data_IF_447996534710
#
_entry.id   IF_447996534710
#
_cell.length_a   1.000
_cell.length_b   1.000
_cell.length_c   1.000
_cell.angle_alpha   90.00
_cell.angle_beta   90.00
_cell.angle_gamma   90.00
#
_symmetry.space_group_name_H-M   'P 1'
#
loop_
_entity.id
_entity.type
_entity.pdbx_description
1 polymer ?
#
# COMPACT_ATOMS: atom_id res chain seq x y z
N UNK A 1 -14.98 -3.81 24.79
CA UNK A 1 -14.93 -2.18 24.60
C UNK A 1 -14.67 -2.21 23.34
N UNK A 2 -15.31 -1.39 22.82
CA UNK A 2 -15.36 -0.65 21.16
C UNK A 2 -14.99 0.55 21.47
N UNK A 3 -14.05 0.70 20.84
CA UNK A 3 -13.26 2.14 20.24
C UNK A 3 -13.27 2.63 19.06
N UNK A 4 -13.02 4.01 19.06
CA UNK A 4 -12.83 4.80 17.65
C UNK A 4 -11.73 5.59 17.64
N UNK A 5 -11.01 5.98 18.82
CA UNK A 5 -9.71 5.93 19.65
C UNK A 5 -8.90 5.54 18.79
N UNK A 6 -7.99 5.88 18.02
CA UNK A 6 -6.50 5.53 17.90
C UNK A 6 -5.16 5.39 18.95
N UNK A 7 -5.69 6.19 19.80
CA UNK A 7 -4.97 6.00 21.20
C UNK A 7 -5.26 4.78 21.75
N UNK A 8 -6.38 4.23 21.66
CA UNK A 8 -6.98 3.30 22.85
C UNK A 8 -6.58 2.03 21.73
N UNK A 9 -6.50 1.96 20.99
CA UNK A 9 -5.76 0.85 19.75
C UNK A 9 -4.73 0.59 19.90
N UNK A 10 -3.54 1.82 20.12
CA UNK A 10 -2.60 1.85 20.48
C UNK A 10 -1.96 0.93 21.84
N UNK A 11 -2.51 1.49 22.74
CA UNK A 11 -2.55 1.08 24.29
C UNK A 11 -2.91 -0.49 24.41
N UNK A 12 -3.40 -1.54 23.13
CA UNK A 12 -4.04 -2.53 23.58
C UNK A 12 -3.07 -3.56 22.74
N UNK A 13 -2.35 -4.64 23.36
CA UNK A 13 -1.89 -5.88 22.31
C UNK A 13 -2.85 -5.92 21.32
N UNK A 14 -2.37 -5.99 20.32
CA UNK A 14 -2.99 -6.29 18.40
C UNK A 14 -3.61 -8.02 18.52
N UNK A 15 -2.85 -8.78 19.87
CA UNK A 15 -3.26 -10.13 19.65
C UNK A 15 -4.87 -9.97 20.46
N UNK A 16 -5.68 -8.84 20.81
CA UNK A 16 -6.93 -8.92 21.48
C UNK A 16 -7.69 -8.25 20.69
N UNK A 17 -7.29 -7.01 19.60
CA UNK A 17 -8.01 -6.04 18.55
C UNK A 17 -8.63 -7.20 17.73
N UNK A 18 -10.18 -6.86 17.35
CA UNK A 18 -10.98 -7.16 16.67
C UNK A 18 -11.48 -6.11 15.63
N UNK A 19 -11.14 -6.04 14.35
CA UNK A 19 -11.49 -5.32 13.60
C UNK A 19 -12.61 -5.35 13.07
N UNK A 20 -13.99 -4.44 12.64
CA UNK A 20 -15.26 -4.84 12.18
C UNK A 20 -14.73 -4.09 10.82
N UNK A 21 -15.00 -5.13 9.78
CA UNK A 21 -14.16 -4.44 8.74
C UNK A 21 -16.29 -4.47 8.07
N UNK A 22 -16.42 -3.49 7.05
CA UNK A 22 -17.94 -3.49 6.41
C UNK A 22 -17.93 -4.30 5.14
N UNK A 23 -18.61 -4.98 4.93
CA UNK A 23 -18.89 -5.63 3.45
C UNK A 23 -19.68 -4.69 2.97
N UNK A 24 -20.12 -4.57 1.69
CA UNK A 24 -20.22 -4.36 0.68
C UNK A 24 -21.85 -4.12 0.72
N UNK A 25 -22.99 -3.09 0.63
CA UNK A 25 -23.96 -4.11 0.32
C UNK A 25 -24.78 -4.85 -0.95
N UNK A 26 -25.18 -5.92 -0.10
CA UNK A 26 -25.69 -7.35 -0.22
C UNK A 26 -27.29 -7.08 -0.70
N UNK A 27 -27.59 -8.05 -1.39
CA UNK A 27 -29.06 -7.76 -1.87
C UNK A 27 -30.24 -7.61 -0.36
N UNK A 28 -29.13 -7.39 1.11
CA UNK A 28 -29.95 -7.36 2.08
C UNK A 28 -29.78 -6.13 2.41
N UNK A 29 -31.34 -5.35 2.83
CA UNK A 29 -31.19 -3.97 3.27
C UNK A 29 -30.29 -3.65 4.41
N UNK A 30 -29.78 -4.57 5.30
CA UNK A 30 -28.94 -4.47 6.31
C UNK A 30 -27.54 -4.75 5.98
N UNK A 31 -26.80 -3.81 6.56
CA UNK A 31 -25.36 -3.20 6.81
C UNK A 31 -24.89 -4.23 7.30
N UNK A 32 -23.39 -5.11 7.03
CA UNK A 32 -23.27 -6.22 7.28
C UNK A 32 -21.53 -6.16 7.05
N UNK A 33 -21.09 -6.84 8.63
CA UNK A 33 -19.36 -6.57 8.36
C UNK A 33 -18.85 -8.21 9.06
N UNK A 34 -17.41 -8.12 8.33
CA UNK A 34 -16.66 -9.03 8.70
C UNK A 34 -16.13 -9.14 10.08
N UNK A 35 -15.52 -9.34 10.94
CA UNK A 35 -15.12 -9.78 12.10
C UNK A 35 -13.26 -10.06 11.76
N UNK A 36 -12.42 -8.97 11.92
CA UNK A 36 -10.78 -9.80 11.56
C UNK A 36 -10.48 -9.87 12.65
N UNK A 37 -9.65 -10.74 12.94
CA UNK A 37 -8.55 -11.31 14.27
C UNK A 37 -7.62 -10.48 13.84
N UNK A 38 -6.92 -9.60 14.31
CA UNK A 38 -5.36 -9.05 13.86
C UNK A 38 -4.47 -10.17 14.86
N UNK A 39 -4.91 -11.39 15.65
CA UNK A 39 -3.91 -11.93 16.10
C UNK A 39 -3.29 -13.01 14.73
N UNK A 40 -4.50 -13.31 13.89
CA UNK A 40 -4.24 -13.94 12.62
C UNK A 40 -3.15 -13.26 11.60
N UNK A 41 -3.08 -12.13 11.96
CA UNK A 41 -2.24 -10.70 10.90
C UNK A 41 -0.33 -11.44 11.57
N UNK A 42 -0.94 -10.79 13.22
CA UNK A 42 0.48 -10.14 13.87
C UNK A 42 0.71 -11.51 14.84
N UNK A 43 0.01 -12.93 15.62
CA UNK A 43 0.58 -13.51 16.09
C UNK A 43 1.77 -14.58 15.42
N UNK A 44 2.03 -14.39 14.39
CA UNK A 44 3.60 -14.92 13.65
C UNK A 44 4.47 -14.40 14.49
N UNK A 45 5.82 -15.29 14.60
CA UNK A 45 6.94 -14.29 15.14
C UNK A 45 8.27 -14.59 13.98
N UNK A 46 7.70 -14.09 12.75
CA UNK A 46 8.21 -14.05 11.71
C UNK A 46 8.66 -12.22 11.47
N UNK A 47 9.75 -12.38 10.63
CA UNK A 47 9.85 -10.83 10.49
C UNK A 47 8.99 -9.77 9.79
N UNK A 48 7.98 -10.38 9.33
CA UNK A 48 6.92 -9.40 8.68
C UNK A 48 6.01 -9.01 10.28
N UNK A 49 5.75 -10.16 11.05
CA UNK A 49 5.10 -9.67 11.74
C UNK A 49 5.58 -8.77 12.69
N UNK A 50 7.13 -8.46 13.03
CA UNK A 50 7.33 -7.84 13.72
C UNK A 50 7.83 -6.64 13.42
N UNK A 51 7.71 -6.89 12.17
CA UNK A 51 7.74 -5.14 10.89
C UNK A 51 6.09 -4.20 11.18
N UNK A 52 5.22 -5.02 10.62
CA UNK A 52 4.11 -4.62 10.57
C UNK A 52 3.63 -4.13 12.33
N UNK A 53 3.77 -4.84 13.56
CA UNK A 53 4.04 -4.53 14.75
C UNK A 53 4.72 -3.08 15.23
N UNK A 54 6.24 -3.10 14.49
CA UNK A 54 6.21 -1.85 15.18
C UNK A 54 6.14 -0.92 14.16
N UNK A 55 5.61 -0.68 13.21
CA UNK A 55 4.84 -0.05 12.48
C UNK A 55 3.44 0.50 13.02
N UNK A 56 2.92 -0.13 13.49
CA UNK A 56 1.19 0.33 14.33
C UNK A 56 2.04 0.75 16.13
N UNK A 57 2.94 0.09 16.14
CA UNK A 57 3.19 0.80 17.62
C UNK A 57 4.13 2.12 17.26
N UNK A 58 4.59 2.73 16.67
CA UNK A 58 4.90 4.02 16.42
C UNK A 58 4.49 4.72 16.24
N UNK A 59 3.24 4.53 15.50
CA UNK A 59 1.76 5.39 15.50
C UNK A 59 0.87 5.47 14.46
N UNK A 60 0.76 4.55 13.60
CA UNK A 60 -0.12 4.19 12.78
C UNK A 60 -1.15 3.65 12.89
N UNK A 61 -1.75 3.93 14.46
CA UNK A 61 -3.41 2.76 15.11
C UNK A 61 -3.91 4.22 13.67
N UNK A 62 -3.92 5.12 13.16
CA UNK A 62 -5.05 5.75 12.73
C UNK A 62 -5.58 4.91 11.13
N UNK A 63 -4.64 3.87 10.90
CA UNK A 63 -4.78 2.49 9.74
C UNK A 63 -6.63 2.34 9.56
N UNK A 64 -6.60 1.63 11.20
CA UNK A 64 -7.89 1.30 11.66
C UNK A 64 -9.20 2.47 11.10
N UNK A 65 -9.10 3.30 11.28
CA UNK A 65 -10.01 4.28 11.12
C UNK A 65 -9.96 5.08 9.39
N UNK A 66 -8.72 4.68 9.06
CA UNK A 66 -8.73 5.28 7.73
C UNK A 66 -10.09 5.02 7.09
N UNK A 67 -10.18 6.09 5.70
CA UNK A 67 -11.10 5.88 4.59
C UNK A 67 -10.16 5.07 3.92
N UNK A 68 -8.64 5.24 3.74
CA UNK A 68 -7.58 4.95 2.23
C UNK A 68 -6.54 4.95 3.40
N UNK A 69 -5.12 4.05 2.90
CA UNK A 69 -4.17 4.90 2.73
C UNK A 69 -3.30 4.78 1.65
N UNK A 70 -2.14 5.58 2.14
CA UNK A 70 -1.26 5.75 0.80
C UNK A 70 -0.01 5.69 0.96
N UNK A 71 0.83 4.63 1.06
CA UNK A 71 2.07 4.06 1.51
C UNK A 71 3.10 5.04 0.15
N UNK A 72 3.92 5.46 0.95
CA UNK A 72 4.91 6.47 0.27
C UNK A 72 6.29 5.79 1.15
N UNK A 73 7.67 5.61 -0.18
CA UNK A 73 8.94 5.16 -0.06
C UNK A 73 10.03 6.13 1.13
N UNK A 74 9.70 7.23 0.49
CA UNK A 74 10.62 8.22 1.11
C UNK A 74 9.85 9.39 1.63
N UNK A 75 10.87 10.77 1.94
CA UNK A 75 10.42 11.86 2.85
C UNK A 75 9.99 12.88 1.49
N UNK A 76 10.53 12.91 0.55
CA UNK A 76 9.78 13.60 -0.55
C UNK A 76 8.63 13.79 -0.84
N UNK A 77 8.06 12.64 -0.82
CA UNK A 77 6.36 12.01 -1.07
C UNK A 77 5.84 12.41 -0.34
N UNK A 78 6.01 12.38 1.45
CA UNK A 78 5.42 12.68 2.06
C UNK A 78 5.03 13.72 2.10
N UNK A 79 5.88 14.68 1.65
CA UNK A 79 5.79 16.29 1.91
C UNK A 79 5.40 16.71 0.56
N UNK A 80 5.09 16.05 -0.70
CA UNK A 80 4.61 16.22 -1.88
C UNK A 80 3.36 16.00 -2.08
N UNK A 81 2.64 14.63 -1.64
CA UNK A 81 1.59 13.86 -1.36
C UNK A 81 0.58 15.04 -0.78
N UNK A 82 1.23 15.27 0.12
CA UNK A 82 -0.42 15.85 1.16
C UNK A 82 -0.58 17.06 0.37
N UNK A 83 0.21 17.81 0.07
CA UNK A 83 0.00 19.34 -0.49
C UNK A 83 -0.68 18.92 -2.29
N UNK A 84 0.06 18.20 -2.94
CA UNK A 84 -1.22 17.83 -4.08
C UNK A 84 -2.47 17.57 -3.53
N UNK A 85 -2.71 16.89 -2.71
CA UNK A 85 -4.25 16.07 -2.24
C UNK A 85 -5.30 17.93 -1.95
N UNK A 86 -3.95 18.00 -0.44
CA UNK A 86 -4.71 19.86 -0.62
C UNK A 86 -5.07 21.04 -1.41
N UNK A 87 -4.50 21.33 -2.69
CA UNK A 87 -4.45 21.87 -3.77
C UNK A 87 -5.07 22.00 -5.13
N UNK A 88 -5.12 20.30 -4.91
CA UNK A 88 -5.99 19.64 -6.49
C UNK A 88 -6.94 18.44 -6.30
N UNK A 89 -7.45 18.19 -5.18
CA UNK A 89 -7.96 16.93 -4.78
C UNK A 89 -9.15 17.11 -3.29
N UNK A 90 -10.07 18.14 -3.98
CA UNK A 90 -10.61 18.67 -2.35
C UNK A 90 -11.90 18.00 -1.62
N UNK A 91 -12.09 16.91 -2.67
CA UNK A 91 -12.73 15.46 -2.11
C UNK A 91 -11.92 15.00 -1.23
N UNK A 92 -10.87 14.38 -2.03
CA UNK A 92 -10.43 13.52 -1.19
C UNK A 92 -9.41 14.29 0.28
N UNK A 93 -8.88 15.36 0.24
CA UNK A 93 -9.06 16.05 1.20
C UNK A 93 -9.50 16.43 2.39
N UNK A 94 -11.03 15.85 2.12
CA UNK A 94 -11.46 15.82 3.09
C UNK A 94 -11.80 14.42 3.45
N UNK A 95 -11.76 13.60 2.67
CA UNK A 95 -11.47 12.19 3.35
C UNK A 95 -10.32 11.77 4.53
N UNK A 96 -10.95 10.85 5.07
CA UNK A 96 -9.69 10.73 5.86
C UNK A 96 -8.47 9.24 5.12
N UNK A 97 -7.64 9.77 4.59
CA UNK A 97 -6.86 9.24 4.31
C UNK A 97 -5.60 9.15 5.03
N UNK A 98 -5.40 8.07 5.61
CA UNK A 98 -3.72 7.76 6.37
C UNK A 98 -3.03 8.00 5.30
N UNK A 99 -1.65 8.88 5.59
CA UNK A 99 -0.47 8.53 4.19
C UNK A 99 0.87 7.95 5.63
N UNK A 100 1.08 6.56 4.53
CA UNK A 100 2.31 6.07 5.49
C UNK A 100 3.37 5.90 4.86
N UNK A 101 4.69 6.77 5.81
CA UNK A 101 6.13 6.68 4.93
C UNK A 101 6.70 5.00 5.51
N UNK A 102 7.05 4.69 4.66
CA UNK A 102 7.81 3.20 4.57
C UNK A 102 9.31 3.22 4.24
N UNK A 103 10.00 3.50 5.34
CA UNK A 103 11.59 3.71 5.04
C UNK A 103 12.09 2.82 4.39
N UNK A 104 11.77 2.87 2.90
CA UNK A 104 12.61 1.94 2.07
C UNK A 104 11.84 0.72 1.42
N UNK A 105 12.37 0.13 0.83
CA UNK A 105 11.66 -1.07 -0.19
C UNK A 105 10.88 -2.39 0.41
N UNK A 106 9.75 -1.85 1.68
CA UNK A 106 9.41 -2.35 2.35
C UNK A 106 8.06 -2.80 2.66
N UNK A 107 7.40 -2.10 1.26
CA UNK A 107 6.08 -1.74 1.53
C UNK A 107 5.07 -3.10 1.37
N UNK A 108 5.60 -3.93 0.17
CA UNK A 108 5.00 -5.58 0.51
C UNK A 108 4.95 -6.33 2.11
N UNK A 109 5.68 -5.94 2.87
CA UNK A 109 5.70 -6.23 4.12
C UNK A 109 4.29 -5.71 4.61
N UNK A 110 4.12 -5.04 4.40
CA UNK A 110 2.11 -4.68 5.09
C UNK A 110 0.94 -5.12 4.25
N UNK A 111 1.37 -5.56 2.84
CA UNK A 111 0.44 -6.92 2.41
C UNK A 111 -0.64 -7.44 3.12
N UNK A 112 -0.29 -8.26 4.14
CA UNK A 112 -1.08 -9.31 4.60
C UNK A 112 -1.86 -8.17 5.81
N UNK A 113 -1.29 -7.24 6.38
CA UNK A 113 -2.16 -6.61 6.96
C UNK A 113 -3.22 -5.42 6.02
N UNK A 114 -2.27 -4.63 4.78
CA UNK A 114 -3.62 -3.97 4.44
C UNK A 114 -4.82 -5.01 3.79
N UNK A 115 -4.52 -6.32 3.68
CA UNK A 115 -5.56 -7.32 2.43
C UNK A 115 -6.31 -7.57 4.10
N UNK A 116 -6.00 -8.18 5.06
CA UNK A 116 -7.11 -8.31 6.29
C UNK A 116 -7.60 -7.29 6.91
N UNK A 117 -7.66 -5.78 6.55
CA UNK A 117 -8.34 -4.91 6.56
C UNK A 117 -9.16 -4.89 5.67
N UNK A 118 -8.96 -5.08 4.96
CA UNK A 118 -9.61 -4.64 3.36
C UNK A 118 -9.66 -3.61 2.81
N UNK A 119 -8.70 -2.42 3.17
CA UNK A 119 -8.44 -0.81 2.96
C UNK A 119 -7.90 -0.25 1.65
N UNK A 120 -8.92 0.38 1.27
CA UNK A 120 -8.13 0.98 -0.19
C UNK A 120 -7.06 1.50 0.04
N UNK A 121 -6.16 1.21 -0.81
CA UNK A 121 -4.76 1.52 -1.00
C UNK A 121 -4.24 1.67 -2.14
N UNK A 122 -3.14 2.81 -2.25
CA UNK A 122 -2.36 3.40 -3.09
C UNK A 122 -0.86 3.40 -2.56
N UNK A 123 -0.06 2.68 -3.31
CA UNK A 123 1.77 2.48 -2.82
C UNK A 123 2.22 3.79 -3.98
N UNK A 124 2.91 4.56 -3.48
CA UNK A 124 3.55 4.90 -4.78
C UNK A 124 5.26 4.48 -4.12
N UNK A 125 5.47 4.00 -5.46
CA UNK A 125 7.58 3.50 -5.01
C UNK A 125 8.13 3.31 -6.30
N UNK A 126 9.67 3.37 -6.18
CA UNK A 126 10.41 3.86 -7.34
C UNK A 126 10.50 2.61 -8.05
N UNK A 127 10.78 2.34 -9.43
CA UNK A 127 11.41 1.11 -9.93
C UNK A 127 12.44 0.59 -9.56
N UNK A 128 13.13 1.31 -9.40
CA UNK A 128 14.62 0.74 -8.61
C UNK A 128 15.11 -0.74 -9.69
N UNK A 129 15.75 0.44 -10.96
CA UNK A 129 16.22 -0.63 -12.23
C UNK A 129 17.42 -0.97 -11.58
N UNK A 130 17.91 -2.01 -11.95
CA UNK A 130 19.18 -2.60 -11.90
C UNK A 130 19.59 -3.64 -13.11
N UNK A 131 21.08 -3.71 -13.58
CA UNK A 131 21.24 -4.31 -14.19
C UNK A 131 21.77 -6.03 -14.36
N UNK A 132 20.97 -7.11 -14.73
CA UNK A 132 21.28 -7.97 -14.22
C UNK A 132 22.42 -8.47 -14.72
N UNK A 133 22.78 -8.48 -15.87
CA UNK A 133 24.59 -8.94 -16.76
C UNK A 133 25.34 -8.00 -16.02
N UNK A 134 25.40 -7.11 -15.04
CA UNK A 134 26.16 -6.05 -14.13
C UNK A 134 26.22 -6.14 -12.67
N UNK A 135 26.23 -7.29 -12.35
CA UNK A 135 25.78 -7.21 -10.64
C UNK A 135 24.64 -7.10 -10.06
N UNK A 136 23.72 -6.73 -10.34
CA UNK A 136 22.38 -5.86 -10.30
C UNK A 136 23.12 -4.24 -9.59
N UNK A 137 24.40 -3.78 -10.44
CA UNK A 137 24.29 -2.33 -9.96
C UNK A 137 23.21 -1.74 -10.86
N UNK A 138 22.96 -0.93 -9.87
CA UNK A 138 21.90 0.38 -10.19
C UNK A 138 21.96 1.03 -11.56
N UNK A 139 20.59 1.05 -12.33
CA UNK A 139 20.99 1.31 -13.93
C UNK A 139 19.67 2.19 -13.71
N UNK A 140 19.95 3.71 -14.75
CA UNK A 140 18.76 4.20 -14.92
C UNK A 140 17.77 3.69 -16.09
N UNK A 141 16.37 3.33 -15.60
CA UNK A 141 15.31 2.80 -16.55
C UNK A 141 15.50 3.06 -18.08
N UNK A 142 15.43 1.91 -18.85
CA UNK A 142 15.38 2.50 -20.16
C UNK A 142 14.80 1.19 -21.06
N UNK A 143 13.78 1.10 -21.77
CA UNK A 143 13.29 0.84 -22.38
C UNK A 143 14.52 -0.25 -23.64
N UNK A 144 14.03 -1.74 -23.84
CA UNK A 144 14.36 -2.50 -24.67
C UNK A 144 16.05 -3.09 -24.11
N UNK A 145 16.47 -2.43 -22.73
CA UNK A 145 18.16 -2.25 -22.20
C UNK A 145 18.11 -3.92 -21.34
N UNK A 146 16.66 -4.81 -21.44
CA UNK A 146 16.30 -6.01 -20.45
C UNK A 146 17.11 -5.95 -18.98
N UNK A 147 16.81 -4.28 -18.55
CA UNK A 147 16.72 -4.43 -16.63
C UNK A 147 15.38 -4.78 -15.66
N UNK A 148 16.32 -5.24 -14.75
CA UNK A 148 14.41 -5.83 -14.11
C UNK A 148 15.27 -4.91 -13.00
N UNK A 149 13.64 -5.10 -11.85
CA UNK A 149 13.40 -4.10 -10.76
C UNK A 149 14.07 -5.04 -10.06
N UNK A 150 14.66 -3.96 -8.73
CA UNK A 150 15.32 -4.66 -7.59
C UNK A 150 13.72 -4.23 -5.97
N UNK A 151 13.11 -3.33 -6.46
CA UNK A 151 12.03 -3.51 -6.04
C UNK A 151 11.17 -4.88 -5.31
N UNK A 152 11.29 -5.05 -4.13
CA UNK A 152 10.25 -6.07 -3.80
C UNK A 152 8.64 -5.81 -3.73
N UNK A 153 7.99 -4.77 -3.76
CA UNK A 153 6.80 -4.61 -3.93
C UNK A 153 6.25 -4.83 -5.28
N UNK A 154 6.90 -4.19 -6.51
CA UNK A 154 6.71 -4.80 -7.76
C UNK A 154 7.15 -6.28 -8.23
N UNK A 155 8.36 -6.98 -7.31
CA UNK A 155 8.16 -8.18 -7.75
C UNK A 155 7.21 -9.20 -6.78
N UNK A 156 7.32 -9.25 -5.79
CA UNK A 156 6.06 -9.76 -4.93
C UNK A 156 4.60 -9.43 -4.31
N UNK A 157 4.40 -7.71 -4.65
CA UNK A 157 3.01 -8.02 -4.16
C UNK A 157 2.14 -7.92 -5.25
N UNK A 158 1.95 -6.88 -6.23
CA UNK A 158 1.33 -6.43 -7.28
C UNK A 158 2.80 -5.14 -8.15
N UNK A 159 2.77 -5.70 -9.46
CA UNK A 159 2.13 -6.38 -10.01
C UNK A 159 3.03 -7.78 -10.52
N UNK A 160 3.71 -8.38 -9.61
CA UNK A 160 4.55 -9.21 -9.49
C UNK A 160 5.36 -10.12 -11.07
N UNK A 161 6.25 -8.95 -11.18
CA UNK A 161 6.51 -8.51 -12.59
C UNK A 161 8.25 -7.86 -11.92
N UNK A 162 9.06 -8.48 -13.25
CA UNK A 162 10.55 -8.09 -12.67
C UNK A 162 11.34 -7.33 -13.94
N UNK A 163 11.11 -7.33 -14.62
CA UNK A 163 11.19 -6.96 -15.99
C UNK A 163 10.86 -5.41 -15.91
N UNK A 164 11.83 -4.34 -16.52
CA UNK A 164 11.08 -2.92 -16.65
C UNK A 164 10.48 -2.94 -17.88
N UNK A 165 11.03 -3.28 -18.81
CA UNK A 165 10.07 -3.31 -19.97
C UNK A 165 8.85 -3.43 -19.76
N UNK A 166 8.57 -4.90 -19.27
CA UNK A 166 6.96 -5.10 -18.80
C UNK A 166 6.13 -4.17 -17.80
N UNK A 167 7.24 -3.82 -16.97
CA UNK A 167 6.50 -2.90 -15.89
C UNK A 167 6.05 -1.22 -16.58
N UNK A 168 6.80 -0.79 -17.65
CA UNK A 168 6.89 0.20 -18.27
C UNK A 168 5.64 -0.13 -19.36
N UNK A 169 4.81 -1.50 -19.59
CA UNK A 169 4.22 -1.51 -20.84
C UNK A 169 2.95 -1.60 -20.16
N UNK A 170 2.72 -1.99 -19.11
CA UNK A 170 1.29 -2.07 -17.98
C UNK A 170 0.46 -0.81 -18.32
N UNK A 171 -0.74 -0.88 -18.58
CA UNK A 171 -2.10 -0.34 -18.31
C UNK A 171 -2.12 0.06 -17.02
N UNK A 172 -3.04 1.62 -17.07
CA UNK A 172 -2.95 1.50 -15.46
C UNK A 172 -4.43 0.41 -15.22
N UNK A 173 -5.26 0.12 -15.64
CA UNK A 173 -5.72 -1.15 -15.21
C UNK A 173 -5.22 -2.45 -14.64
N UNK A 174 -3.95 -2.88 -15.53
CA UNK A 174 -3.10 -3.85 -14.71
C UNK A 174 -2.23 -3.16 -13.47
N UNK A 175 -2.23 -1.81 -13.42
CA UNK A 175 -1.47 -1.22 -12.07
C UNK A 175 -2.52 -1.64 -10.59
N UNK A 176 -3.50 -1.64 -10.88
CA UNK A 176 -4.63 -2.41 -9.97
C UNK A 176 -5.06 -3.91 -9.58
N UNK A 177 -4.58 -4.35 -8.54
CA UNK A 177 -4.82 -5.70 -8.13
C UNK A 177 -6.21 -5.47 -7.07
N UNK A 178 -7.62 -6.64 -7.25
CA UNK A 178 -8.67 -6.66 -6.86
C UNK A 178 -8.45 -7.91 -5.98
N UNK A 179 -9.55 -7.83 -5.10
CA UNK A 179 -9.61 -9.34 -4.20
C UNK A 179 -11.12 -9.28 -4.41
N UNK A 180 -11.79 -10.78 -5.03
CA UNK A 180 -13.11 -11.37 -5.07
C UNK A 180 -13.66 -11.17 -3.77
N UNK A 181 -13.01 -11.72 -3.28
CA UNK A 181 -13.48 -11.94 -1.28
C UNK A 181 -13.73 -10.56 -0.65
N UNK A 182 -13.01 -9.59 -1.28
CA UNK A 182 -13.13 -8.10 -0.64
C UNK A 182 -13.47 -6.86 -1.40
N UNK A 183 -14.95 -7.27 -1.98
CA UNK A 183 -15.34 -6.41 -3.01
C UNK A 183 -14.69 -4.83 -3.36
N UNK A 184 -14.79 -4.34 -2.02
CA UNK A 184 -14.63 -2.88 -1.32
C UNK A 184 -13.44 -2.73 -1.33
N UNK A 185 -11.90 -3.83 -1.31
CA UNK A 185 -10.70 -3.25 -1.33
C UNK A 185 -10.31 -3.58 -2.45
N UNK A 186 -9.32 -2.68 -2.85
CA UNK A 186 -8.36 -2.36 -4.31
C UNK A 186 -6.90 -1.95 -4.02
N UNK A 187 -5.62 -2.55 -3.96
CA UNK A 187 -4.59 -2.10 -4.01
C UNK A 187 -3.98 -1.80 -5.55
N UNK A 188 -3.77 -0.10 -5.31
CA UNK A 188 -3.14 0.16 -6.60
C UNK A 188 -1.43 0.35 -6.06
N UNK A 189 -0.38 -0.04 -7.22
CA UNK A 189 0.94 0.61 -7.32
C UNK A 189 1.01 1.95 -8.57
N UNK A 190 2.10 2.41 -8.24
CA UNK A 190 2.21 3.84 -8.75
C UNK A 190 3.75 4.02 -8.73
N UNK A 191 4.03 4.00 -9.76
CA UNK A 191 5.61 4.05 -10.20
C UNK A 191 5.90 5.06 -11.30
N UNK A 192 7.31 5.21 -11.63
CA UNK A 192 7.84 5.85 -12.83
C UNK A 192 7.25 5.47 -14.36
N UNK A 193 6.72 6.39 -14.87
CA UNK A 193 5.80 5.89 -16.41
C UNK A 193 7.00 6.67 -17.32
N UNK A 194 7.13 6.15 -18.77
CA UNK A 194 7.11 7.16 -19.73
C UNK A 194 6.67 8.67 -19.94
N UNK A 195 6.80 9.39 -20.09
CA UNK A 195 5.82 10.61 -20.21
C UNK A 195 6.74 11.60 -21.70
N UNK A 196 6.20 11.62 -22.51
CA UNK A 196 5.93 12.14 -23.79
C UNK A 196 6.22 13.93 -23.37
N UNK A 197 7.54 14.27 -23.82
CA UNK A 197 7.46 15.81 -23.79
C UNK A 197 7.55 16.64 -24.64
N UNK A 198 7.06 17.36 -25.11
CA UNK A 198 6.57 18.13 -26.76
C UNK A 198 7.58 19.27 -26.41
N UNK A 199 8.57 18.88 -26.95
CA UNK A 199 9.43 19.94 -27.25
C UNK A 199 9.31 21.04 -27.87
N UNK A 200 8.27 22.26 -27.81
CA UNK A 200 8.12 23.49 -27.86
C UNK A 200 9.38 24.17 -28.87
#
# INVERSE_FOLDING_TARGET
>A
MSTHSSHVAHECDFACLRYFRRLPKGPKPIPTSAVINLSDVFGGNDETARFVARYLLSTHCELFFADAAILVEGAAERIQVPHFIKHHFETLHKSYVTLLEISGSHSHRLSPLIEALGLITLAITDLDSVDPANHRKKAIPKKGAKLVTSNPTLKAWHPKKDSIDDLLALSDQSKIKTYEEVPLFAFRVAYQTSVSIEHG
#
